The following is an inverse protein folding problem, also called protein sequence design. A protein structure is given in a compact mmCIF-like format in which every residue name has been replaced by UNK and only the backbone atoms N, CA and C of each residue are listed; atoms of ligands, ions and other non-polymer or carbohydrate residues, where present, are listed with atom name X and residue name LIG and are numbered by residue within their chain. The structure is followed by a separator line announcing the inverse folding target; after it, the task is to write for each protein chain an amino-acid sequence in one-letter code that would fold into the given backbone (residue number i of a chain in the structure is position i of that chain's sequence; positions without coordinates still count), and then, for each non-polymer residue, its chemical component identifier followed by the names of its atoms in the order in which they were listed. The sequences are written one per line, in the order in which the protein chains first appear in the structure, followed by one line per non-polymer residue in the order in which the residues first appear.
data_IF_379935712918
#
_entry.id   IF_379935712918
#
_cell.length_a   1.000
_cell.length_b   1.000
_cell.length_c   1.000
_cell.angle_alpha   90.00
_cell.angle_beta   90.00
_cell.angle_gamma   90.00
#
_symmetry.space_group_name_H-M   'P 1'
#
loop_
_entity.id
_entity.type
_entity.pdbx_description
1 polymer ?
#
# COMPACT_ATOMS: atom_id res chain seq x y z
N UNK A 1 -10.57 16.55 -7.56
CA UNK A 1 -9.30 15.00 -6.92
C UNK A 1 -10.10 14.16 -6.13
N UNK A 2 -9.83 12.98 -6.39
CA UNK A 2 -10.61 11.61 -5.60
C UNK A 2 -9.93 11.55 -4.50
N UNK A 3 -10.33 10.29 -3.88
CA UNK A 3 -9.50 10.03 -2.56
C UNK A 3 -8.24 9.35 -3.02
N UNK A 4 -8.14 8.36 -3.95
CA UNK A 4 -6.85 7.90 -4.23
C UNK A 4 -5.76 9.14 -4.73
N UNK A 5 -5.91 10.09 -5.22
CA UNK A 5 -5.31 11.13 -5.80
C UNK A 5 -4.54 12.15 -4.89
N UNK A 6 -5.86 11.97 -3.55
CA UNK A 6 -5.39 12.75 -2.19
C UNK A 6 -4.31 11.52 -1.70
N UNK A 7 -4.27 10.44 -1.34
CA UNK A 7 -3.39 9.17 -0.49
C UNK A 7 -1.80 9.74 -1.56
N UNK A 8 -2.25 9.37 -3.05
CA UNK A 8 -0.86 9.33 -4.01
C UNK A 8 -0.69 10.43 -3.55
N UNK A 9 -0.79 11.70 -3.46
CA UNK A 9 -0.12 13.29 -3.28
C UNK A 9 0.51 13.34 -2.34
N UNK A 10 0.32 12.28 -1.11
CA UNK A 10 0.33 12.79 0.44
C UNK A 10 1.78 11.71 -0.16
N UNK A 11 1.81 10.58 -0.09
CA UNK A 11 3.16 9.04 -0.14
C UNK A 11 4.03 9.34 -1.10
N UNK A 12 3.91 10.21 -2.41
CA UNK A 12 4.63 10.53 -3.50
C UNK A 12 6.19 11.52 -2.74
N UNK A 13 6.24 11.94 -2.19
CA UNK A 13 7.50 12.88 -1.29
C UNK A 13 8.37 11.30 -0.90
N UNK A 14 7.84 9.92 0.10
CA UNK A 14 8.44 9.56 0.36
C UNK A 14 8.83 8.57 -0.48
N UNK A 15 7.96 8.69 -1.28
CA UNK A 15 8.17 7.04 -2.45
C UNK A 15 9.90 7.37 -3.42
N UNK A 16 9.58 8.84 -3.72
CA UNK A 16 10.67 9.66 -4.08
C UNK A 16 11.71 9.51 -3.78
N UNK A 17 11.79 10.00 -2.29
CA UNK A 17 12.99 10.00 -1.29
C UNK A 17 13.36 8.81 -1.68
N UNK A 18 12.87 7.55 -1.29
CA UNK A 18 13.83 6.54 -1.29
C UNK A 18 13.87 5.69 -2.09
N UNK A 19 13.48 5.78 -3.57
CA UNK A 19 14.08 5.45 -5.03
C UNK A 19 14.92 6.02 -5.27
N UNK A 20 16.38 5.16 -6.02
CA UNK A 20 17.30 5.49 -7.05
C UNK A 20 17.12 6.82 -7.69
N UNK A 21 18.30 7.65 -7.71
CA UNK A 21 18.18 8.76 -8.85
C UNK A 21 17.66 8.49 -9.97
N UNK A 22 16.60 9.16 -10.58
CA UNK A 22 16.40 9.46 -11.78
C UNK A 22 17.70 9.33 -12.79
N UNK A 23 17.72 9.11 -14.19
CA UNK A 23 17.14 7.87 -14.56
C UNK A 23 17.21 6.18 -14.37
N UNK A 24 16.36 5.98 -13.78
CA UNK A 24 16.05 4.80 -13.16
C UNK A 24 14.64 3.95 -13.79
N UNK A 25 14.76 2.06 -13.91
CA UNK A 25 13.82 1.41 -14.06
C UNK A 25 12.99 1.10 -12.73
N UNK A 26 11.91 1.60 -13.31
CA UNK A 26 10.76 1.31 -11.38
C UNK A 26 9.45 0.90 -11.95
N UNK A 27 9.66 -0.42 -11.42
CA UNK A 27 7.99 -1.46 -11.00
C UNK A 27 7.62 -0.89 -10.43
N UNK A 28 5.80 -0.46 -10.06
CA UNK A 28 5.15 -0.80 -9.49
C UNK A 28 4.19 -1.49 -9.29
N UNK A 29 4.07 -2.35 -8.07
CA UNK A 29 2.76 -3.52 -8.13
C UNK A 29 1.59 -2.63 -6.79
N UNK A 30 0.37 -2.98 -7.96
CA UNK A 30 -0.53 -2.11 -6.82
C UNK A 30 -0.69 -1.33 -7.26
N UNK A 31 -0.55 -0.68 -9.01
CA UNK A 31 -1.48 0.43 -9.79
C UNK A 31 -2.81 0.81 -9.44
N UNK A 32 -3.19 -0.69 -9.62
CA UNK A 32 -4.85 -0.50 -9.72
C UNK A 32 -5.36 0.12 -10.72
N UNK A 33 -6.76 0.06 -10.99
CA UNK A 33 -7.73 1.25 -12.12
C UNK A 33 -7.36 2.48 -12.54
N UNK A 34 -6.55 2.92 -11.61
CA UNK A 34 -6.06 4.53 -12.03
C UNK A 34 -4.82 4.66 -12.38
N UNK A 35 -3.86 3.92 -11.93
CA UNK A 35 -2.63 3.54 -13.20
C UNK A 35 -1.50 3.92 -11.76
N UNK A 36 -1.47 4.52 -10.36
CA UNK A 36 -1.28 4.40 -9.10
C UNK A 36 -0.08 5.67 -9.01
N UNK A 37 1.07 5.38 -8.72
CA UNK A 37 2.75 6.27 -9.40
C UNK A 37 3.09 6.33 -10.24
N UNK A 38 2.64 5.22 -11.45
CA UNK A 38 3.41 5.15 -12.63
C UNK A 38 3.39 7.34 -13.22
N UNK A 39 2.23 7.62 -13.35
CA UNK A 39 2.52 8.67 -14.27
C UNK A 39 3.69 10.10 -13.33
N UNK A 40 3.33 9.42 -11.95
CA UNK A 40 4.34 10.55 -10.96
C UNK A 40 5.76 10.48 -11.25
N UNK A 41 6.05 9.00 -11.55
CA UNK A 41 7.38 8.41 -11.49
C UNK A 41 7.90 8.81 -13.16
N UNK A 42 6.88 8.77 -13.97
CA UNK A 42 7.45 9.04 -15.49
C UNK A 42 7.39 10.67 -15.36
N UNK A 43 6.95 11.76 -14.91
CA UNK A 43 7.20 12.53 -14.51
C UNK A 43 8.58 13.23 -13.90
N UNK A 44 8.78 12.77 -13.43
CA UNK A 44 9.98 12.21 -12.28
C UNK A 44 11.07 11.84 -12.93
N UNK A 45 11.30 10.94 -14.34
CA UNK A 45 12.29 10.97 -15.36
C UNK A 45 12.65 9.80 -14.89
N UNK A 46 11.68 8.92 -14.16
CA UNK A 46 11.73 7.37 -14.22
C UNK A 46 11.19 6.79 -15.34
N UNK A 47 12.06 5.46 -15.77
CA UNK A 47 11.04 4.44 -17.15
C UNK A 47 10.15 3.79 -16.08
N UNK A 48 8.89 3.82 -16.03
CA UNK A 48 8.48 3.26 -15.08
C UNK A 48 7.24 1.96 -15.81
N UNK A 49 6.64 1.04 -15.12
CA UNK A 49 5.99 -0.12 -15.54
C UNK A 49 4.69 -0.66 -14.37
N UNK A 50 3.70 0.02 -14.51
CA UNK A 50 2.91 -0.39 -13.21
C UNK A 50 1.99 -1.81 -13.77
N UNK A 51 1.84 -2.57 -12.50
CA UNK A 51 1.40 -3.98 -12.64
C UNK A 51 0.28 -3.87 -11.79
N UNK A 52 -0.85 -4.36 -12.42
CA UNK A 52 -2.25 -5.20 -11.54
C UNK A 52 -2.77 -5.47 -12.25
N UNK A 53 -4.23 -6.55 -11.81
CA UNK A 53 -4.99 -7.15 -12.42
C UNK A 53 -5.92 -6.34 -13.39
N UNK A 54 -6.36 -5.25 -12.21
CA UNK A 54 -6.85 -3.99 -12.78
C UNK A 54 -6.33 -2.87 -13.26
N UNK A 55 -5.16 -3.31 -14.17
CA UNK A 55 -4.49 -1.79 -14.03
C UNK A 55 -5.26 -1.13 -15.71
N UNK A 56 -5.07 -0.14 -15.83
CA UNK A 56 -5.66 1.09 -16.91
C UNK A 56 -4.89 -0.07 -18.12
N UNK A 57 -5.49 0.10 -19.48
CA UNK A 57 -4.89 0.06 -20.57
C UNK A 57 -3.25 1.26 -21.05
N UNK A 58 -2.46 0.99 -21.66
CA UNK A 58 -1.85 2.14 -21.80
C UNK A 58 -0.24 1.16 -21.95
N UNK A 59 0.66 1.56 -22.67
CA UNK A 59 2.15 1.06 -22.48
C UNK A 59 3.04 0.88 -21.51
N UNK A 60 3.01 1.67 -20.80
CA UNK A 60 3.25 1.48 -19.04
C UNK A 60 2.43 0.67 -18.25
N UNK A 61 1.48 0.15 -18.63
CA UNK A 61 0.39 -1.34 -17.57
C UNK A 61 0.68 -2.33 -18.08
N UNK A 62 0.78 -3.15 -17.29
CA UNK A 62 0.59 -4.57 -17.32
C UNK A 62 -0.83 -5.01 -16.49
N UNK A 63 -1.84 -5.76 -17.39
CA UNK A 63 -2.82 -6.31 -16.79
C UNK A 63 -2.39 -7.51 -16.56
N UNK A 64 -2.31 -8.13 -15.06
CA UNK A 64 -1.98 -9.29 -15.04
C UNK A 64 -1.37 -9.10 -13.58
N UNK A 65 -1.55 -10.41 -12.72
CA UNK A 65 -0.88 -10.93 -10.94
C UNK A 65 0.78 -10.51 -11.57
N UNK A 66 1.20 -9.81 -10.61
CA UNK A 66 2.48 -9.29 -10.58
C UNK A 66 3.45 -10.49 -10.45
N UNK A 67 3.13 -11.53 -9.90
CA UNK A 67 3.73 -13.20 -9.96
C UNK A 67 4.14 -13.73 -11.66
N UNK A 68 3.29 -13.46 -12.14
CA UNK A 68 3.18 -13.26 -13.65
C UNK A 68 3.77 -12.62 -14.67
N UNK A 69 3.89 -10.91 -14.01
CA UNK A 69 4.76 -9.95 -14.17
C UNK A 69 6.38 -10.06 -15.13
N UNK A 70 6.02 -10.07 -16.48
CA UNK A 70 7.67 -10.12 -16.80
C UNK A 70 8.33 -8.79 -16.98
N UNK A 71 8.98 -7.82 -16.43
CA UNK A 71 9.39 -6.59 -16.64
C UNK A 71 10.26 -6.90 -17.79
N UNK A 72 10.05 -5.80 -18.69
CA UNK A 72 10.95 -5.46 -19.98
C UNK A 72 12.23 -5.17 -19.91
N UNK A 73 13.03 -4.98 -18.68
CA UNK A 73 14.37 -4.77 -18.70
C UNK A 73 14.52 -4.94 -16.81
N UNK A 74 16.08 -5.08 -16.57
CA UNK A 74 16.09 -4.66 -15.41
C UNK A 74 15.86 -3.63 -14.35
N UNK A 75 15.15 -4.22 -13.10
CA UNK A 75 14.57 -3.40 -12.57
C UNK A 75 15.75 -2.61 -11.21
N UNK A 76 15.63 -1.66 -11.35
CA UNK A 76 16.28 -0.67 -10.21
C UNK A 76 15.84 0.02 -9.01
N UNK A 77 14.52 -0.26 -8.98
CA UNK A 77 13.38 0.51 -8.05
C UNK A 77 12.32 -0.45 -7.99
N UNK A 78 11.45 -0.68 -7.08
CA UNK A 78 9.97 -1.11 -7.01
C UNK A 78 9.44 -0.90 -5.99
N UNK A 79 7.93 -0.44 -6.55
CA UNK A 79 7.84 0.27 -5.68
C UNK A 79 5.85 -0.89 -5.25
N UNK A 80 5.89 -1.17 -4.04
CA UNK A 80 4.90 -2.02 -3.88
C UNK A 80 3.70 -0.87 -3.16
N UNK A 81 2.21 -0.93 -3.52
CA UNK A 81 1.56 -0.04 -3.52
C UNK A 81 0.11 -0.87 -2.70
N UNK A 82 0.02 -1.01 -1.53
CA UNK A 82 -1.48 -1.61 -1.03
C UNK A 82 -1.67 -3.04 -1.70
N UNK A 83 -0.54 -3.48 -2.30
CA UNK A 83 -1.04 -4.79 -2.53
C UNK A 83 -0.69 -6.64 -2.14
N UNK A 84 0.47 -5.74 -1.34
CA UNK A 84 1.35 -7.25 -0.51
C UNK A 84 0.67 -7.96 0.51
N UNK A 85 -0.73 -7.25 0.97
CA UNK A 85 -1.68 -7.92 1.68
C UNK A 85 -2.73 -9.02 0.91
N UNK A 86 -2.41 -8.69 -0.07
CA UNK A 86 -3.87 -9.34 -0.93
C UNK A 86 -3.28 -10.78 -2.02
N UNK A 87 -1.35 -10.44 -1.94
CA UNK A 87 -0.93 -11.71 -2.43
C UNK A 87 -1.72 -13.15 -2.14
N UNK A 88 -1.43 -14.21 -2.63
CA UNK A 88 -1.65 -15.44 -2.19
C UNK A 88 -1.08 -16.35 -1.60
N UNK A 89 0.25 -16.31 -2.18
CA UNK A 89 1.35 -16.75 -1.21
C UNK A 89 2.41 -15.64 -1.08
N UNK A 90 2.73 -15.16 0.33
CA UNK A 90 4.14 -13.90 0.01
C UNK A 90 4.91 -14.66 0.40
N UNK A 91 5.25 -15.57 0.79
CA UNK A 91 6.85 -15.75 0.73
C UNK A 91 7.22 -16.08 -0.87
N UNK A 92 6.19 -16.38 -1.49
CA UNK A 92 6.57 -16.53 -2.90
C UNK A 92 6.45 -15.25 -4.25
N UNK A 93 5.64 -14.40 -3.37
CA UNK A 93 5.57 -13.03 -3.89
C UNK A 93 6.96 -12.04 -3.24
N UNK A 94 7.32 -12.63 -2.17
CA UNK A 94 8.69 -11.53 -1.42
C UNK A 94 10.01 -12.29 -2.15
N UNK A 95 10.03 -13.39 -2.31
CA UNK A 95 11.22 -13.84 -3.31
C UNK A 95 11.39 -13.83 -4.49
N UNK A 96 9.81 -13.49 -5.03
CA UNK A 96 10.10 -12.91 -6.75
C UNK A 96 10.23 -10.96 -6.92
N UNK A 97 9.61 -10.53 -5.64
CA UNK A 97 10.42 -9.37 -5.61
C UNK A 97 11.51 -9.08 -5.54
N UNK A 98 12.51 -9.92 -4.62
CA UNK A 98 13.74 -9.65 -4.54
C UNK A 98 14.47 -10.19 -5.67
N UNK A 99 14.54 -11.84 -6.51
CA UNK A 99 14.86 -11.76 -7.51
C UNK A 99 14.65 -10.72 -9.11
N UNK A 100 13.79 -9.74 -9.29
CA UNK A 100 13.19 -8.84 -9.96
C UNK A 100 14.09 -7.74 -9.85
N UNK A 101 14.46 -7.28 -8.88
CA UNK A 101 15.32 -6.16 -8.35
C UNK A 101 17.02 -6.60 -8.68
N UNK A 102 17.33 -5.12 -9.65
CA UNK A 102 19.05 -5.85 -9.49
C UNK A 102 19.94 -6.14 -8.28
N UNK A 103 21.07 -6.49 -7.93
CA UNK A 103 21.41 -6.48 -6.41
C UNK A 103 21.74 -4.72 -6.50
N UNK A 104 22.02 -4.80 -5.38
CA UNK A 104 21.48 -3.47 -4.76
C UNK A 104 20.68 -2.30 -4.99
N UNK A 105 19.46 -2.61 -5.34
CA UNK A 105 18.08 -2.01 -6.35
C UNK A 105 17.25 -1.91 -4.72
N UNK A 106 16.58 -0.71 -5.17
CA UNK A 106 15.36 -0.35 -4.21
C UNK A 106 14.41 -1.12 -4.00
N UNK A 107 13.49 -1.10 -2.70
CA UNK A 107 12.04 -1.31 -2.55
C UNK A 107 11.79 -0.72 -1.86
N UNK A 108 10.61 0.31 -2.22
CA UNK A 108 9.70 0.88 -1.49
C UNK A 108 8.36 0.49 -1.25
N UNK A 109 7.82 -0.09 -0.20
CA UNK A 109 6.76 -0.16 0.29
C UNK A 109 5.92 0.86 0.78
N UNK A 110 4.62 1.12 0.93
CA UNK A 110 3.50 1.50 1.36
C UNK A 110 1.93 0.25 1.20
N UNK A 111 1.96 0.16 2.95
CA UNK A 111 0.77 -0.87 2.97
C UNK A 111 0.01 -0.33 4.00
N UNK A 112 -0.92 -1.23 4.27
CA UNK A 112 -1.96 -0.73 5.44
C UNK A 112 -1.32 -2.11 6.72
N UNK A 113 -1.99 -2.08 8.19
CA UNK A 113 -1.99 -3.00 9.01
C UNK A 113 -3.18 -3.34 9.42
N UNK A 114 -3.97 -4.09 8.94
CA UNK A 114 -5.34 -4.18 8.94
C UNK A 114 -5.58 -4.70 10.76
N UNK A 115 -4.77 -5.35 11.16
CA UNK A 115 -4.52 -5.77 12.59
C UNK A 115 -4.92 -4.59 13.71
N UNK A 116 -3.97 -3.55 12.99
CA UNK A 116 -3.47 -2.58 14.30
C UNK A 116 -4.49 -1.22 14.13
N UNK A 117 -6.40 -1.80 13.18
CA UNK A 117 -7.14 -1.27 13.20
C UNK A 117 -8.08 -1.58 14.36
N UNK A 118 -7.68 -0.94 15.18
CA UNK A 118 -8.17 -1.06 16.46
C UNK A 118 -9.89 -0.36 16.48
N UNK A 119 -10.89 -0.72 17.18
CA UNK A 119 -11.92 -0.21 17.56
C UNK A 119 -12.26 1.36 17.91
N UNK A 120 -11.44 1.87 18.51
CA UNK A 120 -10.88 3.19 18.61
C UNK A 120 -11.02 4.03 17.57
N UNK A 121 -10.05 3.67 16.78
CA UNK A 121 -9.52 4.04 15.11
C UNK A 121 -10.45 4.00 14.32
N UNK A 122 -11.31 2.60 14.59
CA UNK A 122 -12.15 2.52 13.17
C UNK A 122 -13.51 3.74 13.79
N UNK A 123 -13.65 3.78 14.91
CA UNK A 123 -15.09 4.67 15.53
C UNK A 123 -14.70 6.32 14.91
N UNK A 124 -13.77 6.06 14.87
CA UNK A 124 -12.82 7.70 15.00
C UNK A 124 -12.79 7.55 13.21
N UNK A 125 -12.27 6.81 12.87
CA UNK A 125 -13.11 6.54 11.06
C UNK A 125 -14.13 7.23 10.92
N UNK A 126 -15.38 6.42 11.22
CA UNK A 126 -16.46 6.20 11.22
C UNK A 126 -17.03 7.45 11.31
N UNK A 127 -16.89 8.07 12.24
CA UNK A 127 -17.31 9.13 13.05
C UNK A 127 -16.87 10.69 11.37
N UNK A 128 -15.86 10.38 10.78
CA UNK A 128 -15.32 10.88 9.80
C UNK A 128 -15.99 10.86 8.00
N UNK A 129 -16.65 10.28 8.24
CA UNK A 129 -16.67 9.59 6.62
C UNK A 129 -17.89 10.50 6.52
N UNK A 130 -17.33 11.10 4.96
CA UNK A 130 -18.32 11.61 4.02
C UNK A 130 -19.70 10.66 3.97
N UNK A 131 -20.81 11.26 3.09
CA UNK A 131 -21.70 10.78 2.82
C UNK A 131 -21.31 9.99 1.45
N UNK A 132 -21.52 9.21 1.02
CA UNK A 132 -21.06 7.88 -0.61
C UNK A 132 -21.69 9.23 -1.03
N UNK A 133 -21.23 9.32 -2.26
CA UNK A 133 -22.04 10.29 -3.25
C UNK A 133 -23.04 9.31 -4.05
N UNK A 134 -24.03 9.85 -4.65
CA UNK A 134 -24.87 9.44 -4.83
C UNK A 134 -24.93 8.55 -6.14
N UNK A 135 -24.91 7.62 -5.90
CA UNK A 135 -24.69 6.79 -6.90
C UNK A 135 -23.25 6.03 -6.99
N UNK A 136 -22.21 6.50 -6.53
CA UNK A 136 -21.30 5.95 -6.16
C UNK A 136 -20.95 4.83 -5.31
N UNK A 137 -20.39 3.68 -5.45
CA UNK A 137 -20.09 2.68 -4.74
C UNK A 137 -19.34 3.00 -3.42
N UNK A 138 -19.68 2.38 -2.45
CA UNK A 138 -19.33 3.00 -0.90
C UNK A 138 -17.81 2.25 -1.06
N UNK A 139 -16.87 3.69 -0.45
CA UNK A 139 -15.81 3.33 -0.06
C UNK A 139 -15.21 2.08 0.96
N UNK A 140 -14.24 1.87 1.46
CA UNK A 140 -14.18 0.75 1.66
C UNK A 140 -14.22 0.60 3.53
N UNK A 141 -13.94 1.87 3.72
CA UNK A 141 -14.27 1.92 5.48
C UNK A 141 -16.07 2.44 5.85
N UNK A 142 -16.98 2.71 4.66
CA UNK A 142 -18.18 2.38 4.63
C UNK A 142 -18.95 0.89 4.68
N UNK A 143 -17.86 0.46 4.07
CA UNK A 143 -18.36 -1.32 3.46
C UNK A 143 -18.26 -1.63 5.21
N UNK A 144 -17.31 -1.54 5.77
CA UNK A 144 -16.48 -1.88 6.96
C UNK A 144 -17.57 -1.46 8.54
N UNK A 145 -17.95 -0.27 8.34
CA UNK A 145 -19.12 0.38 9.44
C UNK A 145 -20.22 -0.58 8.98
N UNK A 146 -20.74 -0.78 7.35
CA UNK A 146 -21.89 -1.34 7.63
C UNK A 146 -21.78 -3.02 7.59
N UNK A 147 -21.32 -3.32 7.37
CA UNK A 147 -20.69 -4.88 7.67
C UNK A 147 -20.80 -4.94 9.16
N UNK A 148 -19.86 -4.81 9.85
CA UNK A 148 -19.62 -5.03 11.32
C UNK A 148 -21.18 -4.29 12.46
N UNK A 149 -21.65 -3.23 11.62
CA UNK A 149 -22.83 -3.25 12.24
C UNK A 149 -23.97 -3.71 12.15
N UNK A 150 -24.06 -4.89 11.16
CA UNK A 150 -24.98 -6.00 10.63
C UNK A 150 -24.23 -6.85 11.38
N UNK A 151 -23.40 -7.25 11.74
CA UNK A 151 -22.89 -8.44 12.45
C UNK A 151 -23.12 -8.96 13.60
N UNK A 152 -23.66 -7.74 14.86
CA UNK A 152 -23.53 -7.51 15.76
C UNK A 152 -22.32 -7.98 16.72
N UNK A 153 -21.21 -7.91 16.46
CA UNK A 153 -19.76 -8.42 16.98
C UNK A 153 -19.17 -7.40 17.67
N UNK A 154 -18.00 -8.05 18.39
CA UNK A 154 -16.83 -7.13 18.84
C UNK A 154 -16.04 -6.72 17.77
N UNK A 155 -15.83 -5.89 17.56
CA UNK A 155 -15.02 -5.15 16.38
C UNK A 155 -13.53 -5.79 16.37
N UNK A 156 -12.61 -6.78 16.78
CA UNK A 156 -12.04 -7.61 16.77
C UNK A 156 -12.62 -8.87 15.90
N UNK A 157 -13.10 -9.38 16.81
CA UNK A 157 -13.59 -10.65 16.29
C UNK A 157 -14.05 -10.45 14.69
N UNK A 158 -14.77 -9.37 14.36
CA UNK A 158 -15.42 -9.10 13.15
C UNK A 158 -14.02 -8.83 12.25
N UNK A 159 -13.26 -7.90 12.61
CA UNK A 159 -12.13 -7.75 11.73
C UNK A 159 -11.45 -9.10 11.31
N UNK A 160 -11.19 -9.87 12.33
CA UNK A 160 -10.33 -10.90 12.48
C UNK A 160 -10.97 -11.85 11.47
N UNK A 161 -12.30 -12.39 11.48
CA UNK A 161 -13.52 -13.28 10.41
C UNK A 161 -13.08 -12.55 8.94
N UNK A 162 -13.55 -11.28 9.27
CA UNK A 162 -13.51 -10.87 7.59
C UNK A 162 -11.78 -11.15 7.14
N UNK A 163 -10.53 -10.73 7.44
CA UNK A 163 -9.55 -10.96 6.82
C UNK A 163 -8.85 -12.67 6.97
N UNK A 164 -9.66 -13.50 7.54
CA UNK A 164 -9.08 -14.58 7.35
C UNK A 164 -10.14 -15.08 5.84
N UNK A 165 -11.52 -14.58 5.67
CA UNK A 165 -12.38 -14.79 4.45
C UNK A 165 -11.99 -14.21 3.19
N UNK A 166 -11.58 -12.92 3.53
CA UNK A 166 -10.58 -12.13 2.28
C UNK A 166 -8.85 -12.58 1.94
N UNK A 167 -8.72 -13.17 3.16
CA UNK A 167 -7.05 -14.13 2.70
C UNK A 167 -6.60 -13.01 2.94
N UNK A 168 -6.61 -11.86 3.57
CA UNK A 168 -5.60 -10.85 4.01
C UNK A 168 -4.58 -10.98 4.65
N UNK A 169 -3.68 -11.34 3.98
CA UNK A 169 -2.12 -10.77 5.00
C UNK A 169 -1.82 -9.56 5.98
N UNK A 170 -1.44 -10.09 7.53
CA UNK A 170 -1.37 -9.34 8.66
C UNK A 170 -0.37 -8.10 8.20
N UNK A 171 0.12 -7.12 8.49
CA UNK A 171 0.51 -5.85 8.03
C UNK A 171 2.33 -6.60 8.91
N UNK A 172 2.17 -7.35 10.07
CA UNK A 172 3.35 -7.79 11.02
C UNK A 172 3.84 -8.95 10.01
N UNK A 173 2.95 -9.52 9.27
CA UNK A 173 3.57 -11.28 8.58
C UNK A 173 4.72 -10.40 7.76
N UNK A 174 4.23 -9.15 6.75
CA UNK A 174 4.45 -8.57 5.47
C UNK A 174 5.63 -7.94 5.84
N UNK A 175 5.98 -7.62 7.34
CA UNK A 175 6.64 -6.59 7.23
C UNK A 175 8.08 -7.88 7.85
N UNK A 176 7.38 -8.89 8.38
CA UNK A 176 8.61 -10.10 8.50
C UNK A 176 9.32 -10.72 7.78
N UNK A 177 8.25 -10.70 6.64
CA UNK A 177 8.88 -11.56 5.52
C UNK A 177 9.96 -10.51 4.79
N UNK A 178 9.20 -9.20 4.69
CA UNK A 178 10.30 -8.47 3.74
C UNK A 178 11.88 -8.32 4.68
N UNK A 179 11.83 -8.12 6.24
CA UNK A 179 13.09 -8.17 6.68
C UNK A 179 13.51 -9.20 6.39
N UNK A 180 13.28 -10.55 5.74
CA UNK A 180 14.24 -11.48 5.80
C UNK A 180 14.69 -12.19 4.60
N UNK A 181 14.17 -10.83 3.42
CA UNK A 181 14.95 -10.89 2.67
C UNK A 181 15.36 -10.04 2.21
N UNK A 182 15.35 -8.47 2.74
CA UNK A 182 16.10 -7.41 2.48
C UNK A 182 17.10 -6.86 3.32
N UNK A 183 17.63 -5.77 2.97
CA UNK A 183 18.02 -5.10 4.14
C UNK A 183 17.53 -3.75 4.09
N UNK A 184 16.60 -3.67 5.29
CA UNK A 184 15.36 -2.45 5.82
C UNK A 184 17.08 -1.44 6.07
N UNK A 185 16.25 -0.30 5.01
CA UNK A 185 16.57 1.37 5.80
C UNK A 185 15.88 2.48 6.28
N UNK A 186 14.87 1.73 5.80
CA UNK A 186 13.83 2.72 6.32
C UNK A 186 12.13 2.25 7.29
N UNK A 187 11.75 2.53 8.12
CA UNK A 187 10.19 1.99 8.43
C UNK A 187 9.66 2.77 9.78
N UNK A 188 8.57 2.98 9.48
CA UNK A 188 7.72 3.84 10.13
C UNK A 188 6.00 3.64 9.99
N UNK A 189 5.65 4.16 11.07
CA UNK A 189 4.08 3.73 10.99
C UNK A 189 3.26 4.80 10.54
N UNK A 190 2.06 5.24 10.00
CA UNK A 190 1.93 6.69 9.08
C UNK A 190 0.50 6.39 9.49
N UNK A 191 -0.15 7.69 9.68
CA UNK A 191 -1.63 8.16 9.09
C UNK A 191 -1.84 7.22 7.36
N UNK A 192 -3.48 6.73 7.04
CA UNK A 192 -3.37 6.40 6.07
C UNK A 192 -5.12 6.40 5.69
N UNK A 193 -6.20 6.41 7.36
CA UNK A 193 -7.12 7.29 7.08
C UNK A 193 -8.09 7.84 6.12
N UNK A 194 -6.81 9.06 6.25
CA UNK A 194 -7.19 10.57 6.10
C UNK A 194 -7.88 10.77 4.65
N UNK A 195 -7.25 9.94 3.69
CA UNK A 195 -7.65 9.78 2.13
C UNK A 195 -8.90 9.65 1.83
N UNK A 196 -9.69 8.47 3.02
CA UNK A 196 -10.76 7.68 2.68
C UNK A 196 -12.14 9.13 3.50
N UNK A 197 -11.60 9.71 4.21
CA UNK A 197 -12.29 10.77 5.60
C UNK A 197 -12.47 12.49 4.89
N UNK A 198 -13.86 12.46 5.36
CA UNK A 198 -14.21 14.14 4.79
C UNK A 198 -13.66 14.90 6.08
N UNK A 199 -13.27 16.46 5.43
CA UNK A 199 -12.16 17.23 5.67
C UNK A 199 -11.53 16.68 6.93
N UNK A 200 -10.29 15.68 6.81
CA UNK A 200 -9.49 15.00 7.36
C UNK A 200 -8.15 15.20 6.77
N UNK A 201 -7.06 15.90 6.99
CA UNK A 201 -5.98 15.72 6.47
C UNK A 201 -4.85 14.74 6.92
N UNK A 202 -3.93 14.51 6.33
CA UNK A 202 -2.39 13.78 7.02
C UNK A 202 -2.70 14.17 8.57
N UNK A 203 -2.18 15.77 8.48
CA UNK A 203 -1.42 15.99 9.43
C UNK A 203 -3.19 15.89 10.60
N UNK A 204 -4.04 16.11 10.80
CA UNK A 204 -5.16 15.67 11.68
C UNK A 204 -4.85 14.08 12.17
N UNK A 205 -4.71 12.98 10.91
CA UNK A 205 -4.89 11.86 11.37
C UNK A 205 -3.53 11.83 12.28
N UNK A 206 -2.37 12.22 11.96
CA UNK A 206 -1.23 12.05 12.92
C UNK A 206 -1.15 12.71 14.36
N UNK A 207 -1.88 13.71 14.05
CA UNK A 207 -2.11 14.72 15.52
C UNK A 207 -3.22 14.05 16.07
N UNK A 208 -4.15 12.98 15.74
CA UNK A 208 -4.82 12.17 16.42
C UNK A 208 -3.74 10.92 16.98
N UNK A 209 -2.92 10.40 16.28
CA UNK A 209 -2.10 9.29 16.67
C UNK A 209 -1.36 9.82 17.45
N UNK A 210 -0.34 10.94 17.41
CA UNK A 210 0.58 11.45 18.20
C UNK A 210 -0.31 11.80 19.75
N UNK A 211 -1.70 11.63 19.78
CA UNK A 211 -2.42 12.22 21.36
C UNK A 211 -2.56 10.48 21.88
N UNK A 212 -2.31 9.89 21.19
CA UNK A 212 -2.98 8.29 21.74
C UNK A 212 -4.19 7.97 21.51
N UNK A 213 -5.05 8.93 20.24
CA UNK A 213 -6.23 8.62 20.35
C UNK A 213 -7.26 7.01 19.29
N UNK A 214 -6.37 6.99 18.57
CA UNK A 214 -5.90 6.34 17.67
C UNK A 214 -4.36 5.84 17.01
N UNK A 215 -4.71 4.83 16.20
CA UNK A 215 -3.51 3.81 16.09
C UNK A 215 -3.01 4.34 14.74
N UNK A 216 -1.81 4.59 14.37
CA UNK A 216 -1.16 4.43 13.18
C UNK A 216 -1.64 2.95 12.13
N UNK A 217 -2.21 3.34 11.32
CA UNK A 217 -2.59 1.63 10.51
C UNK A 217 -1.77 1.65 9.46
N UNK A 218 -1.27 2.78 8.42
CA UNK A 218 -0.71 2.94 7.51
C UNK A 218 1.16 2.44 7.56
N UNK A 219 1.63 1.19 6.87
CA UNK A 219 3.31 1.82 6.96
C UNK A 219 3.89 1.91 5.48
N UNK A 220 5.07 2.83 6.37
CA UNK A 220 6.30 2.97 5.00
C UNK A 220 7.19 2.32 5.38
N UNK A 221 7.62 1.26 4.35
CA UNK A 221 8.88 0.61 4.54
C UNK A 221 9.78 1.15 3.66
N UNK A 222 11.44 1.37 3.33
CA UNK A 222 12.17 0.68 2.42
C UNK A 222 13.55 -0.13 2.45
N UNK A 223 14.04 -0.49 1.43
CA UNK A 223 14.96 -1.23 1.67
C UNK A 223 15.59 -1.47 0.34
N UNK A 224 17.04 -2.32 0.66
CA UNK A 224 17.40 -3.20 -0.38
C UNK A 224 17.75 -4.77 -0.72
N UNK A 225 17.74 -4.97 -2.10
CA UNK A 225 18.26 -6.12 -2.28
C UNK A 225 19.59 -6.18 -1.92
N UNK A 226 20.18 -7.28 -0.85
CA UNK A 226 21.50 -7.88 -0.99
C UNK A 226 22.36 -7.91 -1.83
N UNK A 227 23.95 -6.90 -1.80
CA UNK A 227 24.75 -7.67 -3.02
C UNK A 227 24.93 -9.21 -2.74
N UNK A 228 25.60 -9.89 -4.22
CA UNK A 228 25.75 -10.63 -3.80
C UNK A 228 27.17 -11.68 -2.97
N UNK A 229 27.17 -11.95 -2.77
CA UNK A 229 28.44 -12.72 -1.63
C UNK A 229 29.35 -12.68 -2.77
N UNK A 230 30.83 -11.72 -2.67
CA UNK A 230 31.83 -11.54 -3.72
C UNK A 230 32.61 -12.47 -3.00
#
# INVERSE_FOLDING_TARGET
MTLDDRWLAAVWPFVQDQLPPAPAAVLEIGCGTLGGFVPALGDAGYRAVGVDPDAPEGPDYRRVEFERCQPPWPVDGVVASLALHHVADLDQALDRLRDLLVPGGTLVVVEWAWERLDEATARWGFARLAPPARGAEPGWLHRHRERWSASGRPWDRYLRDWAEAEGVHPGEQVLAGLDARFTRRFHAEHPYLFSGLAATSEAEEQAAIDAGLIRAVGTRYAATRAEPAG
#
